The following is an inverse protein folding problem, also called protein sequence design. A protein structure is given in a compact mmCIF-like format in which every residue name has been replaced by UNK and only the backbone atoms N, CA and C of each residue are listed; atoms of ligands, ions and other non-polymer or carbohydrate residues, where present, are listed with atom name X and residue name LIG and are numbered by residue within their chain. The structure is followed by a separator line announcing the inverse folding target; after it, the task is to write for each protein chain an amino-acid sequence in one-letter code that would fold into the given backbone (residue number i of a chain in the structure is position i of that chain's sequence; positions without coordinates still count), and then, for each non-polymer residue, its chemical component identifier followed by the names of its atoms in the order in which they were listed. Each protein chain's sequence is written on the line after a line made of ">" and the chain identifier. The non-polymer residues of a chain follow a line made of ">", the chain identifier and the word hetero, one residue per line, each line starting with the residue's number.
data_IF_142790963378
#
_entry.id   IF_142790963378
#
_cell.length_a   1.000
_cell.length_b   1.000
_cell.length_c   1.000
_cell.angle_alpha   90.00
_cell.angle_beta   90.00
_cell.angle_gamma   90.00
#
_symmetry.space_group_name_H-M   'P 1'
#
loop_
_entity.id
_entity.type
_entity.pdbx_description
1 polymer ?
#
# COMPACT_ATOMS: atom_id res chain seq x y z
N UNK A 1 52.75 -4.73 0.32
CA UNK A 1 53.14 -6.34 0.00
C UNK A 1 52.07 -7.41 0.53
N UNK A 2 51.22 -8.01 -0.28
CA UNK A 2 51.26 -8.78 -1.54
C UNK A 2 49.92 -8.62 -2.22
N UNK A 3 50.04 -9.08 -3.49
CA UNK A 3 48.76 -9.04 -4.65
C UNK A 3 49.08 -10.44 -4.60
N UNK A 4 47.83 -11.06 -4.49
CA UNK A 4 47.75 -12.08 -5.32
C UNK A 4 46.10 -12.15 -5.92
N UNK A 5 46.72 -12.01 -7.52
CA UNK A 5 45.75 -12.38 -8.62
C UNK A 5 46.49 -13.92 -8.79
N UNK A 6 44.96 -14.85 -9.45
CA UNK A 6 44.95 -15.61 -10.51
C UNK A 6 43.44 -15.49 -11.63
N UNK A 7 44.18 -15.76 -12.47
CA UNK A 7 43.24 -16.33 -13.65
C UNK A 7 42.70 -17.62 -13.94
N UNK A 8 41.93 -17.64 -14.56
CA UNK A 8 41.64 -18.75 -15.38
C UNK A 8 40.53 -18.79 -16.38
N UNK A 9 40.88 -18.86 -17.78
CA UNK A 9 41.37 -19.52 -19.08
C UNK A 9 39.85 -20.79 -18.95
N UNK A 10 38.63 -20.05 -19.99
CA UNK A 10 38.54 -20.08 -21.48
C UNK A 10 38.28 -21.54 -21.96
N UNK A 11 37.18 -21.16 -22.54
CA UNK A 11 36.92 -21.96 -24.04
C UNK A 11 35.97 -22.79 -23.53
N UNK A 12 34.21 -22.34 -24.06
CA UNK A 12 34.02 -23.59 -25.36
C UNK A 12 33.07 -22.78 -25.69
N UNK A 13 33.13 -22.45 -27.57
CA UNK A 13 32.37 -22.07 -28.85
C UNK A 13 31.60 -23.30 -28.62
N UNK A 14 30.64 -22.81 -29.96
CA UNK A 14 29.66 -23.88 -30.70
C UNK A 14 28.52 -24.43 -29.91
N UNK A 15 27.05 -23.65 -30.91
CA UNK A 15 26.62 -23.87 -31.76
C UNK A 15 26.16 -22.81 -32.77
N UNK A 16 26.52 -21.76 -33.77
CA UNK A 16 25.42 -21.59 -34.15
C UNK A 16 24.34 -21.97 -35.55
N UNK A 17 22.82 -22.19 -35.05
CA UNK A 17 21.64 -23.42 -36.14
C UNK A 17 21.40 -21.90 -36.41
N UNK A 18 21.87 -21.47 -37.88
CA UNK A 18 21.00 -20.72 -38.57
C UNK A 18 20.18 -21.79 -39.15
N UNK A 19 18.63 -21.40 -38.96
CA UNK A 19 17.68 -22.15 -39.90
C UNK A 19 17.23 -21.09 -40.48
N UNK A 20 17.40 -20.86 -41.76
CA UNK A 20 16.75 -19.82 -42.49
C UNK A 20 15.45 -20.09 -43.08
N UNK A 21 14.12 -20.07 -42.64
CA UNK A 21 12.89 -19.90 -43.39
C UNK A 21 12.11 -19.38 -44.03
N UNK A 22 12.13 -19.00 -45.58
CA UNK A 22 12.21 -17.86 -46.35
C UNK A 22 10.09 -18.45 -46.61
N UNK A 23 9.24 -17.96 -45.45
CA UNK A 23 7.83 -18.69 -45.67
C UNK A 23 6.93 -17.51 -45.01
N UNK A 24 6.31 -16.60 -45.47
CA UNK A 24 5.38 -15.53 -45.50
C UNK A 24 4.37 -16.45 -43.91
N UNK A 25 4.38 -15.56 -42.92
CA UNK A 25 3.39 -14.65 -42.04
C UNK A 25 4.00 -13.94 -41.40
N UNK A 26 3.27 -12.43 -41.91
CA UNK A 26 3.40 -11.27 -41.00
C UNK A 26 2.03 -11.58 -40.31
N UNK A 27 2.55 -12.12 -39.36
CA UNK A 27 1.61 -12.44 -37.89
C UNK A 27 1.48 -11.21 -37.50
N UNK A 28 0.40 -10.18 -38.15
CA UNK A 28 -0.11 -9.51 -36.80
C UNK A 28 -0.24 -9.93 -35.76
N UNK A 29 0.94 -10.07 -34.68
CA UNK A 29 0.20 -10.57 -33.14
C UNK A 29 -0.52 -9.07 -33.11
N UNK A 30 -2.01 -8.86 -33.33
CA UNK A 30 -2.84 -8.20 -32.64
C UNK A 30 -2.40 -8.64 -31.30
N UNK A 31 -1.48 -7.99 -30.37
CA UNK A 31 -1.41 -7.88 -28.95
C UNK A 31 -2.72 -7.93 -28.53
N UNK A 32 -3.20 -9.35 -28.47
CA UNK A 32 -4.62 -9.50 -27.63
C UNK A 32 -3.79 -8.55 -26.21
N UNK A 33 -4.63 -7.12 -25.90
CA UNK A 33 -4.39 -5.77 -24.87
C UNK A 33 -5.09 -6.74 -24.20
N UNK A 34 -4.12 -7.53 -23.05
CA UNK A 34 -4.90 -7.90 -21.98
C UNK A 34 -5.71 -7.13 -21.25
N UNK A 35 -6.72 -7.53 -21.59
CA UNK A 35 -7.80 -6.66 -21.11
C UNK A 35 -8.13 -6.59 -19.89
N UNK A 36 -7.39 -5.71 -18.79
CA UNK A 36 -7.67 -5.69 -17.52
C UNK A 36 -8.64 -5.91 -16.69
N UNK A 37 -9.07 -6.98 -16.03
CA UNK A 37 -10.47 -7.12 -15.85
C UNK A 37 -10.99 -6.49 -14.46
N UNK A 38 -11.91 -5.28 -14.81
CA UNK A 38 -12.15 -4.18 -13.73
C UNK A 38 -12.66 -4.98 -12.18
N UNK A 39 -13.40 -5.86 -12.02
CA UNK A 39 -13.88 -7.07 -11.46
C UNK A 39 -12.62 -7.77 -10.11
N UNK A 40 -11.33 -8.18 -10.81
CA UNK A 40 -10.47 -8.56 -10.97
C UNK A 40 -9.30 -7.79 -9.81
N UNK A 41 -9.09 -6.54 -10.63
CA UNK A 41 -9.09 -5.69 -9.89
C UNK A 41 -9.23 -4.91 -8.04
N UNK A 42 -10.56 -4.89 -8.62
CA UNK A 42 -11.74 -4.42 -7.81
C UNK A 42 -11.18 -5.52 -6.34
N UNK A 43 -11.45 -7.00 -6.64
CA UNK A 43 -11.34 -8.10 -5.64
C UNK A 43 -9.99 -7.96 -4.90
N UNK A 44 -8.70 -8.11 -5.91
CA UNK A 44 -7.65 -7.35 -5.32
C UNK A 44 -6.96 -6.46 -4.36
N UNK A 45 -7.64 -5.32 -4.65
CA UNK A 45 -7.76 -4.19 -3.62
C UNK A 45 -8.26 -4.33 -1.93
N UNK A 46 -9.80 -5.41 -2.24
CA UNK A 46 -10.77 -5.55 -0.96
C UNK A 46 -9.72 -6.40 -0.51
N UNK A 47 -8.78 -7.76 -1.25
CA UNK A 47 -8.12 -8.40 -0.26
C UNK A 47 -6.65 -7.51 0.48
N UNK A 48 -5.97 -6.69 -0.66
CA UNK A 48 -5.33 -5.48 -0.29
C UNK A 48 -5.02 -4.81 1.21
N UNK A 49 -6.74 -4.37 1.17
CA UNK A 49 -6.73 -3.20 2.34
C UNK A 49 -7.23 -4.49 3.49
N UNK A 50 -8.22 -5.50 3.57
CA UNK A 50 -8.31 -6.53 4.25
C UNK A 50 -7.26 -7.18 5.19
N UNK A 51 -6.21 -7.52 3.89
CA UNK A 51 -4.79 -8.46 4.52
C UNK A 51 -4.33 -7.65 5.61
N UNK A 52 -4.26 -5.99 5.61
CA UNK A 52 -3.90 -5.12 6.64
C UNK A 52 -4.21 -5.19 7.79
N UNK A 53 -5.75 -5.47 7.93
CA UNK A 53 -6.28 -5.26 9.09
C UNK A 53 -6.28 -6.26 10.46
N UNK A 54 -7.08 -5.96 11.38
CA UNK A 54 -7.10 -6.31 12.91
C UNK A 54 -8.02 -7.62 12.41
N UNK A 55 -7.86 -8.74 13.46
CA UNK A 55 -9.39 -10.01 13.49
C UNK A 55 -10.48 -9.19 13.65
N UNK A 56 -11.34 -8.83 13.10
CA UNK A 56 -12.59 -8.50 13.43
C UNK A 56 -13.31 -7.37 12.41
N UNK A 57 -12.64 -6.80 11.83
CA UNK A 57 -12.93 -5.54 10.73
C UNK A 57 -14.16 -6.25 9.89
N UNK A 58 -14.93 -4.82 9.52
CA UNK A 58 -16.18 -5.05 8.80
C UNK A 58 -15.76 -5.84 7.45
N UNK A 59 -15.88 -6.68 6.22
CA UNK A 59 -15.39 -6.49 5.40
C UNK A 59 -15.99 -5.71 4.07
N UNK A 60 -17.07 -4.97 4.80
CA UNK A 60 -17.65 -4.01 4.17
C UNK A 60 -17.05 -2.99 3.49
N UNK A 61 -16.32 -2.30 4.89
CA UNK A 61 -14.99 -1.38 4.36
C UNK A 61 -14.05 -1.57 3.80
N UNK A 62 -13.48 -2.57 3.50
CA UNK A 62 -12.89 -3.02 2.27
C UNK A 62 -13.85 -3.14 0.68
N UNK A 63 -14.78 -3.54 0.83
CA UNK A 63 -15.46 -3.65 -0.52
C UNK A 63 -15.59 -1.67 -0.61
N UNK A 64 -16.05 -0.81 0.58
CA UNK A 64 -16.46 0.80 0.25
C UNK A 64 -15.22 0.99 -0.36
N UNK A 65 -13.84 0.75 0.02
CA UNK A 65 -12.54 1.57 0.10
C UNK A 65 -12.12 0.98 -1.27
N UNK A 66 -12.38 0.06 -1.75
CA UNK A 66 -11.97 -0.29 -3.29
C UNK A 66 -12.72 0.57 -4.18
N UNK A 67 -14.48 0.23 -4.06
CA UNK A 67 -15.23 1.15 -4.65
C UNK A 67 -14.58 2.46 -4.50
N UNK A 68 -14.65 3.30 -3.80
CA UNK A 68 -14.10 4.60 -3.48
C UNK A 68 -12.89 5.22 -4.39
N UNK A 69 -11.70 4.03 -3.95
CA UNK A 69 -10.45 4.00 -4.80
C UNK A 69 -10.51 3.61 -6.40
N UNK A 70 -11.44 3.16 -6.84
CA UNK A 70 -11.72 2.99 -8.20
C UNK A 70 -12.54 3.98 -9.17
N UNK A 71 -13.52 4.86 -8.34
CA UNK A 71 -14.09 5.95 -8.49
C UNK A 71 -13.33 7.14 -8.85
N UNK A 72 -11.49 6.98 -8.38
CA UNK A 72 -10.95 8.49 -8.10
C UNK A 72 -10.00 8.19 -9.00
N UNK A 73 -9.31 6.79 -9.36
CA UNK A 73 -8.38 6.94 -10.09
C UNK A 73 -8.64 5.36 -10.89
N UNK A 74 -7.58 5.20 -11.81
CA UNK A 74 -7.55 3.72 -12.66
C UNK A 74 -6.51 3.00 -12.54
N UNK A 75 -7.37 1.80 -13.03
CA UNK A 75 -5.99 0.96 -12.47
C UNK A 75 -4.38 0.92 -13.07
N UNK A 76 -4.50 1.31 -14.05
CA UNK A 76 -3.14 1.52 -15.05
C UNK A 76 -2.47 2.93 -14.24
N UNK A 77 -3.20 3.77 -12.98
CA UNK A 77 -2.68 4.80 -12.33
C UNK A 77 -2.20 3.97 -11.20
N UNK A 78 -3.33 3.38 -10.74
CA UNK A 78 -2.27 2.78 -9.83
C UNK A 78 -1.57 1.78 -9.61
N UNK A 79 -1.58 1.26 -10.84
CA UNK A 79 0.02 0.19 -11.29
C UNK A 79 1.15 1.28 -11.39
N UNK A 80 0.73 2.73 -12.03
CA UNK A 80 2.25 3.77 -12.47
C UNK A 80 2.37 4.93 -11.20
N UNK A 81 1.21 4.33 -9.92
CA UNK A 81 1.10 5.26 -8.82
C UNK A 81 1.92 4.22 -7.86
N UNK A 82 2.09 2.62 -7.99
CA UNK A 82 3.08 1.99 -7.47
C UNK A 82 1.84 1.14 -6.64
N UNK A 83 0.61 0.84 -6.46
CA UNK A 83 -0.11 0.38 -5.64
C UNK A 83 -0.37 -1.07 -6.40
N UNK A 84 -0.50 -1.35 -7.89
CA UNK A 84 -0.36 -2.58 -8.19
C UNK A 84 0.64 -2.64 -9.68
N UNK A 85 1.45 -4.06 -9.92
CA UNK A 85 2.03 -4.27 -10.64
C UNK A 85 2.06 -4.52 -12.07
N UNK A 86 2.94 -4.49 -12.89
CA UNK A 86 2.61 -5.05 -14.88
C UNK A 86 1.29 -5.92 -14.76
N UNK A 87 1.18 -6.62 -13.73
CA UNK A 87 -0.37 -7.74 -14.11
C UNK A 87 -0.91 -7.59 -13.37
N UNK A 88 -1.16 -5.89 -12.58
CA UNK A 88 -2.12 -5.61 -12.29
C UNK A 88 -2.88 -6.53 -10.67
N UNK A 89 -1.81 -6.95 -10.41
CA UNK A 89 -1.92 -7.56 -8.91
C UNK A 89 -1.26 -6.52 -8.27
N UNK A 90 -1.95 -6.54 -6.75
CA UNK A 90 -1.24 -5.75 -5.79
C UNK A 90 0.64 -6.21 -5.21
N UNK A 91 1.10 -5.04 -5.35
CA UNK A 91 2.49 -5.52 -5.40
C UNK A 91 2.88 -5.82 -3.94
N UNK A 92 3.97 -6.90 -3.60
CA UNK A 92 4.17 -7.45 -2.65
C UNK A 92 5.13 -6.57 -1.82
N UNK A 93 5.69 -5.99 -2.54
CA UNK A 93 6.48 -4.82 -1.68
C UNK A 93 6.10 -3.54 -1.15
N UNK A 94 5.90 -3.28 -0.59
CA UNK A 94 5.19 -1.70 -0.19
C UNK A 94 6.70 -0.85 -0.52
N UNK A 95 5.77 -0.04 -1.62
CA UNK A 95 6.67 1.23 -2.01
C UNK A 95 5.93 2.27 -1.95
N UNK A 96 6.72 3.71 -2.00
CA UNK A 96 6.37 4.87 -1.99
C UNK A 96 5.23 4.99 -2.60
N UNK A 97 3.92 5.64 -2.45
CA UNK A 97 2.85 5.78 -3.45
C UNK A 97 3.74 7.36 -4.33
N UNK A 98 2.87 7.68 -5.39
CA UNK A 98 3.04 9.03 -5.68
C UNK A 98 2.02 9.83 -5.49
N UNK A 99 2.03 10.98 -5.31
CA UNK A 99 1.29 11.89 -4.82
C UNK A 99 -0.40 11.87 -5.20
N UNK A 100 -0.82 11.49 -6.59
CA UNK A 100 -2.57 11.73 -6.71
C UNK A 100 -2.98 10.41 -6.28
N UNK A 101 -2.06 8.89 -6.69
CA UNK A 101 -2.31 7.87 -5.81
C UNK A 101 -2.69 7.59 -4.17
N UNK A 102 -1.30 8.41 -3.73
CA UNK A 102 -1.59 8.83 -2.29
C UNK A 102 -2.81 9.33 -1.84
N UNK A 103 -3.40 10.65 -2.42
CA UNK A 103 -4.38 11.49 -1.67
C UNK A 103 -5.79 10.58 -1.97
N UNK A 104 -5.84 10.16 -3.11
CA UNK A 104 -6.79 9.36 -3.78
C UNK A 104 -7.01 7.78 -2.86
N UNK A 105 -5.77 7.26 -2.45
CA UNK A 105 -6.03 6.19 -1.33
C UNK A 105 -6.73 7.09 0.14
N UNK A 106 -6.03 7.91 0.32
CA UNK A 106 -6.07 8.87 1.71
C UNK A 106 -7.52 9.04 1.88
N UNK A 107 -7.89 9.78 0.57
CA UNK A 107 -9.77 9.91 0.41
C UNK A 107 -10.64 8.48 0.65
N UNK A 108 -10.19 7.77 -0.38
CA UNK A 108 -11.29 6.58 -0.12
C UNK A 108 -11.06 6.14 1.30
N UNK A 109 -10.04 5.69 2.02
CA UNK A 109 -9.89 5.37 3.04
C UNK A 109 -10.94 6.23 4.58
N UNK A 110 -10.73 7.39 4.29
CA UNK A 110 -11.64 8.29 5.21
C UNK A 110 -12.97 8.46 5.17
N UNK A 111 -13.01 7.58 3.64
CA UNK A 111 -14.53 7.96 3.17
C UNK A 111 -15.30 6.89 3.59
N UNK A 112 -14.74 5.73 4.28
CA UNK A 112 -15.60 4.49 4.44
C UNK A 112 -15.04 4.27 5.59
N UNK A 113 -13.96 4.65 6.27
CA UNK A 113 -13.95 4.27 7.68
C UNK A 113 -13.69 5.37 8.48
N UNK A 114 -13.72 5.41 10.17
CA UNK A 114 -12.89 6.49 10.93
C UNK A 114 -11.71 6.40 11.49
N UNK A 115 -10.71 7.18 11.06
CA UNK A 115 -9.63 6.95 11.97
C UNK A 115 -8.89 6.60 13.06
N UNK A 116 -10.15 7.33 14.09
CA UNK A 116 -9.90 6.96 15.38
C UNK A 116 -10.12 5.94 15.53
N UNK A 117 -11.27 5.53 15.17
CA UNK A 117 -11.63 4.07 15.47
C UNK A 117 -10.58 3.17 15.41
N UNK A 118 -10.15 2.91 13.71
CA UNK A 118 -8.52 2.13 13.39
C UNK A 118 -7.65 2.28 13.92
N UNK A 119 -7.40 3.45 14.56
CA UNK A 119 -6.38 3.37 15.29
C UNK A 119 -6.31 2.74 16.35
N UNK A 120 -7.78 3.22 17.27
CA UNK A 120 -7.92 2.85 18.62
C UNK A 120 -7.79 0.98 18.62
N UNK A 121 -8.60 0.46 17.43
CA UNK A 121 -8.69 -0.48 17.68
C UNK A 121 -7.54 -1.73 17.42
N UNK A 122 -6.57 -0.99 16.44
CA UNK A 122 -4.90 -1.18 16.16
C UNK A 122 -3.86 -1.26 17.63
N UNK A 123 -4.36 0.08 18.18
CA UNK A 123 -3.48 -0.30 19.93
C UNK A 123 -4.25 -0.86 20.65
N UNK A 124 -5.15 -1.17 20.50
CA UNK A 124 -5.23 -2.63 21.43
C UNK A 124 -5.21 -3.72 21.22
N UNK A 125 -5.29 -4.29 20.08
CA UNK A 125 -4.11 -5.19 19.39
C UNK A 125 -2.99 -5.31 19.95
N UNK A 126 -2.03 -3.90 19.86
CA UNK A 126 -1.01 -3.40 19.88
C UNK A 126 -0.56 -3.75 21.91
N UNK A 127 -1.48 -3.39 22.02
CA UNK A 127 -1.15 -3.34 24.16
C UNK A 127 -1.41 -4.49 24.81
N UNK A 128 -1.92 -5.61 23.68
CA UNK A 128 -3.22 -6.67 24.20
C UNK A 128 -3.91 -7.04 24.85
N UNK A 129 -5.11 -5.65 24.75
CA UNK A 129 -6.29 -4.92 25.15
C UNK A 129 -6.08 -4.47 26.42
N UNK A 130 -4.88 -4.26 26.92
CA UNK A 130 -4.26 -3.49 28.01
C UNK A 130 -4.54 -1.72 28.09
N UNK A 131 -5.22 -1.20 27.16
CA UNK A 131 -5.67 -0.20 26.38
C UNK A 131 -6.99 0.01 27.03
N UNK A 132 -7.34 1.55 27.68
CA UNK A 132 -8.72 1.73 27.79
C UNK A 132 -9.23 2.72 26.75
N UNK A 133 -9.72 1.61 25.67
CA UNK A 133 -10.19 2.62 23.93
C UNK A 133 -10.80 3.20 24.12
N UNK A 134 -11.51 3.71 25.10
CA UNK A 134 -12.88 5.14 25.38
C UNK A 134 -11.91 5.78 25.55
N UNK A 135 -11.04 6.00 26.28
CA UNK A 135 -10.21 6.79 26.87
C UNK A 135 -9.18 7.23 25.84
N UNK A 136 -8.52 6.42 25.29
CA UNK A 136 -7.71 6.19 23.91
C UNK A 136 -8.60 7.68 22.33
N UNK A 137 -9.63 7.08 22.33
CA UNK A 137 -10.30 7.41 21.59
C UNK A 137 -10.69 8.96 21.50
N UNK A 138 -11.51 9.01 22.71
CA UNK A 138 -11.91 10.60 23.16
C UNK A 138 -10.56 11.41 23.24
N UNK A 139 -9.11 11.01 23.50
CA UNK A 139 -7.77 11.50 23.45
C UNK A 139 -7.59 11.83 22.26
N UNK A 140 -7.61 11.32 21.52
CA UNK A 140 -7.35 11.35 20.23
C UNK A 140 -8.17 12.46 19.21
N UNK A 141 -9.60 12.43 19.24
CA UNK A 141 -10.35 13.05 18.43
C UNK A 141 -10.51 14.47 19.24
N UNK A 142 -10.41 15.32 20.29
CA UNK A 142 -9.95 16.21 20.86
C UNK A 142 -9.07 16.30 20.72
N UNK A 143 -7.89 15.99 19.78
CA UNK A 143 -6.39 16.06 19.61
C UNK A 143 -6.04 16.90 18.17
N UNK A 144 -6.74 15.58 17.42
CA UNK A 144 -6.46 15.69 15.73
C UNK A 144 -7.53 16.14 15.33
N UNK A 145 -7.61 17.28 14.13
CA UNK A 145 -8.52 17.50 13.27
C UNK A 145 -8.50 16.39 12.15
N UNK A 146 -9.30 16.19 11.11
CA UNK A 146 -9.27 15.38 10.20
C UNK A 146 -8.61 15.89 8.62
N UNK A 147 -8.04 17.20 8.99
CA UNK A 147 -6.53 18.18 8.10
C UNK A 147 -5.86 17.65 8.40
N UNK A 148 -5.10 17.48 9.50
CA UNK A 148 -3.81 16.83 10.05
C UNK A 148 -3.99 15.60 9.74
N UNK A 149 -5.10 14.33 9.82
CA UNK A 149 -5.15 13.22 9.69
C UNK A 149 -4.81 12.92 7.93
N UNK A 150 -5.67 13.55 7.54
CA UNK A 150 -5.39 13.73 5.99
C UNK A 150 -3.84 13.53 5.28
N UNK A 151 -3.33 15.05 5.77
CA UNK A 151 -2.36 14.64 5.30
C UNK A 151 -1.04 13.95 5.65
N UNK A 152 -1.03 13.67 7.40
CA UNK A 152 -0.34 12.69 7.81
C UNK A 152 -0.29 11.02 6.93
N UNK A 153 -2.24 10.92 6.69
CA UNK A 153 -2.02 9.64 5.57
C UNK A 153 -1.37 9.99 4.96
N UNK A 154 -1.81 10.78 4.07
CA UNK A 154 -1.18 10.63 2.51
C UNK A 154 0.39 10.97 2.21
N UNK A 155 1.04 11.76 3.62
CA UNK A 155 2.40 11.89 3.41
C UNK A 155 3.13 10.45 3.83
N UNK A 156 2.53 9.74 4.90
CA UNK A 156 2.77 8.40 5.15
C UNK A 156 2.77 7.36 4.03
N UNK A 157 1.77 7.56 3.30
CA UNK A 157 2.20 6.70 2.01
C UNK A 157 3.03 6.59 0.41
N UNK A 158 3.40 8.19 0.51
CA UNK A 158 4.32 9.17 -0.02
C UNK A 158 5.48 9.08 0.50
N UNK A 159 6.29 7.87 1.50
CA UNK A 159 6.99 7.64 2.45
C UNK A 159 7.56 9.22 3.03
N UNK A 160 6.99 9.79 3.95
CA UNK A 160 7.52 11.30 3.60
C UNK A 160 7.61 11.56 5.16
N UNK A 161 8.06 10.54 5.72
CA UNK A 161 8.36 10.50 7.56
C UNK A 161 8.74 11.96 8.39
N UNK A 162 9.01 12.72 7.61
CA UNK A 162 9.76 14.07 8.20
C UNK A 162 8.43 15.25 7.82
N UNK A 163 7.50 15.07 7.75
CA UNK A 163 6.09 15.87 7.55
C UNK A 163 5.92 16.48 8.66
N UNK A 164 5.30 17.42 9.34
CA UNK A 164 5.07 17.96 10.20
C UNK A 164 3.84 16.95 10.43
N UNK A 165 2.95 16.89 9.67
CA UNK A 165 1.79 16.10 10.09
C UNK A 165 1.74 14.74 10.35
N UNK A 166 2.81 13.87 9.91
CA UNK A 166 2.90 13.00 10.51
C UNK A 166 3.88 12.99 11.92
N UNK A 167 4.54 13.93 12.59
CA UNK A 167 4.99 14.29 13.55
C UNK A 167 3.83 14.51 14.66
N UNK A 168 3.14 15.60 14.09
CA UNK A 168 1.93 15.92 14.91
C UNK A 168 1.00 14.61 15.31
N UNK A 169 0.28 13.93 14.33
CA UNK A 169 -0.13 12.72 14.45
C UNK A 169 1.07 11.52 15.27
N UNK A 170 1.83 11.34 15.51
CA UNK A 170 2.88 9.83 15.92
C UNK A 170 3.08 10.63 17.11
N UNK A 171 2.91 11.80 17.97
CA UNK A 171 3.01 12.35 18.97
C UNK A 171 1.17 12.10 19.89
N UNK A 172 0.52 12.90 19.39
CA UNK A 172 -0.95 12.25 19.76
C UNK A 172 -0.94 11.10 20.04
N UNK A 173 -1.15 10.30 19.10
CA UNK A 173 -1.11 8.60 19.12
C UNK A 173 -0.35 8.16 20.26
N UNK A 174 0.85 8.60 20.78
CA UNK A 174 1.85 8.04 21.55
C UNK A 174 1.54 8.93 22.90
N UNK A 175 1.13 9.68 23.32
CA UNK A 175 0.46 10.40 24.37
C UNK A 175 -0.67 9.46 25.07
N UNK A 176 -1.87 10.18 23.97
CA UNK A 176 -2.93 9.62 23.87
C UNK A 176 -2.62 7.96 24.51
N UNK A 177 -1.79 7.29 23.93
CA UNK A 177 -1.35 5.83 24.45
C UNK A 177 -1.04 5.70 25.78
N UNK A 178 -0.30 6.80 26.33
CA UNK A 178 0.29 6.83 27.52
C UNK A 178 -0.80 7.04 28.31
N UNK A 179 -1.54 7.86 28.46
CA UNK A 179 -2.75 8.26 29.32
C UNK A 179 -3.85 7.16 29.34
N UNK A 180 -4.04 6.45 28.45
CA UNK A 180 -5.07 5.54 28.28
C UNK A 180 -4.21 3.99 28.97
N UNK A 181 -3.05 4.25 29.04
CA UNK A 181 -3.36 2.73 30.08
C UNK A 181 -3.10 2.47 31.52
N UNK A 182 -4.21 1.72 32.51
CA UNK A 182 -4.23 1.97 33.81
C UNK A 182 -3.20 1.67 34.41
N UNK A 183 -2.54 2.59 35.15
CA UNK A 183 -1.67 2.94 35.99
C UNK A 183 -2.13 1.64 37.74
N UNK A 184 -1.73 0.33 37.38
CA UNK A 184 -1.46 -0.63 38.42
C UNK A 184 -1.32 -0.53 39.42
#
# INVERSE_FOLDING_TARGET
>A
MRVHTRPGRLSAIVLIAATTLPGLAACAAEAEAEVVSAPAVREALVDLYAGGRAAGDDPRDAECFADELLERVTPEELRDGGVLDETFAPRAEKTALDRPVAEAWTEAQMACSDFVEQSTQAQEVLTKGRLDAGAYETCLDGRLDEKTIREATTATLMARLDDPAVGELSVAQSECSVLSVPRG
#
